data_IF_767178926837
#
_entry.id   IF_767178926837
#
_cell.length_a   1.000
_cell.length_b   1.000
_cell.length_c   1.000
_cell.angle_alpha   90.00
_cell.angle_beta   90.00
_cell.angle_gamma   90.00
#
_symmetry.space_group_name_H-M   'P 1'
#
loop_
_entity.id
_entity.type
_entity.pdbx_description
1 polymer ?
#
# COMPACT_ATOMS: atom_id res chain seq x y z
N UNK A 1 39.77 1.29 7.91
CA UNK A 1 38.22 1.26 8.79
C UNK A 1 38.34 2.42 9.26
N UNK A 2 37.64 4.02 8.54
CA UNK A 2 36.88 4.15 7.20
C UNK A 2 35.79 4.92 7.68
N UNK A 3 35.91 6.59 7.69
CA UNK A 3 35.06 7.44 8.77
C UNK A 3 33.20 7.05 7.96
N UNK A 4 32.90 6.32 7.50
CA UNK A 4 31.62 6.43 6.55
C UNK A 4 30.56 6.53 8.17
N UNK A 5 29.23 6.68 7.96
CA UNK A 5 28.38 6.63 8.55
C UNK A 5 27.02 5.85 8.03
N UNK A 6 26.15 5.66 8.57
CA UNK A 6 24.74 5.19 8.25
C UNK A 6 23.51 6.30 8.88
N UNK A 7 22.32 6.63 8.08
CA UNK A 7 21.17 6.88 8.81
C UNK A 7 19.95 6.00 8.41
N UNK A 8 18.81 5.47 9.53
CA UNK A 8 17.67 5.36 9.91
C UNK A 8 16.84 6.01 9.11
N UNK A 9 16.38 6.03 8.56
CA UNK A 9 15.12 7.17 8.28
C UNK A 9 14.35 6.80 6.72
N UNK A 10 13.33 7.44 6.35
CA UNK A 10 12.31 7.75 5.32
C UNK A 10 12.19 8.80 4.79
N UNK A 11 11.49 9.05 4.08
CA UNK A 11 11.39 10.47 2.95
C UNK A 11 9.88 10.16 2.63
N UNK A 12 9.22 11.42 2.92
CA UNK A 12 7.76 11.20 2.36
C UNK A 12 8.07 12.64 1.32
N UNK A 13 6.99 12.59 0.49
CA UNK A 13 6.73 13.59 -0.54
C UNK A 13 6.02 15.27 0.28
N UNK A 14 6.78 16.16 0.40
CA UNK A 14 5.46 17.37 0.56
C UNK A 14 4.63 17.83 -0.32
N UNK A 15 3.53 17.68 -0.85
CA UNK A 15 3.02 18.07 -1.83
C UNK A 15 2.85 20.21 -1.86
N UNK A 16 3.22 20.74 -0.54
CA UNK A 16 3.31 22.16 -1.04
C UNK A 16 4.33 22.25 -1.02
N UNK A 17 5.52 21.46 -0.92
CA UNK A 17 7.21 22.10 -0.73
C UNK A 17 8.01 21.02 -1.97
N UNK A 18 8.45 21.23 -3.16
CA UNK A 18 9.28 20.62 -4.21
C UNK A 18 10.70 19.99 -3.33
N UNK A 19 10.51 19.68 -2.05
CA UNK A 19 10.89 18.67 -1.22
C UNK A 19 10.40 17.21 -0.39
N UNK A 20 11.17 16.58 -0.81
CA UNK A 20 10.49 15.95 0.60
C UNK A 20 11.04 15.69 1.96
N UNK A 21 9.98 15.48 2.74
CA UNK A 21 10.77 15.46 4.22
C UNK A 21 11.15 13.96 4.85
N UNK A 22 12.75 14.46 5.49
CA UNK A 22 13.09 13.38 6.05
C UNK A 22 12.45 12.77 7.86
N UNK A 23 12.25 11.85 7.78
CA UNK A 23 11.93 11.32 9.26
C UNK A 23 12.50 10.31 9.58
N UNK A 24 13.15 10.43 10.64
CA UNK A 24 14.68 9.54 11.33
C UNK A 24 13.57 8.76 11.97
N UNK A 25 14.17 7.62 11.43
CA UNK A 25 13.38 6.18 12.64
C UNK A 25 13.31 5.00 11.34
N UNK A 26 12.07 3.93 11.88
CA UNK A 26 11.42 2.88 11.02
C UNK A 26 10.18 3.12 10.61
N UNK A 27 9.74 2.89 9.47
CA UNK A 27 8.30 2.87 9.01
C UNK A 27 7.17 1.48 9.46
N UNK A 28 6.12 1.87 9.40
CA UNK A 28 5.19 0.54 9.65
C UNK A 28 4.85 0.20 7.79
N UNK A 29 5.08 -1.20 7.79
CA UNK A 29 4.58 -1.78 6.88
C UNK A 29 2.94 -2.15 6.22
N UNK A 30 2.17 -2.07 7.65
CA UNK A 30 1.05 -2.90 7.85
C UNK A 30 0.60 -1.52 7.44
N UNK A 31 0.75 -0.05 7.21
CA UNK A 31 -0.04 0.81 6.77
C UNK A 31 -0.18 0.79 5.20
N UNK A 32 0.37 -0.40 4.71
CA UNK A 32 0.02 -0.44 3.11
C UNK A 32 -0.71 -1.88 2.35
N UNK A 33 -1.09 -1.39 0.94
CA UNK A 33 -2.10 -2.86 0.66
C UNK A 33 -1.60 -3.53 0.65
N UNK A 34 -1.49 -4.94 1.11
CA UNK A 34 -0.47 -6.14 0.70
C UNK A 34 -1.50 -6.88 -0.24
N UNK A 35 -1.02 -6.80 -1.52
CA UNK A 35 -1.57 -7.58 -2.89
C UNK A 35 -1.71 -9.18 -2.35
N UNK A 36 -0.94 -9.54 -1.86
CA UNK A 36 -0.93 -10.97 -1.38
C UNK A 36 -2.44 -11.37 -0.65
N UNK A 37 -3.31 -10.60 -0.05
CA UNK A 37 -4.33 -10.61 0.86
C UNK A 37 -5.49 -9.88 0.00
N UNK A 38 -5.55 -9.95 -1.05
CA UNK A 38 -6.03 -9.39 -2.07
C UNK A 38 -7.85 -10.27 -2.69
N UNK A 39 -9.02 -10.42 -3.16
CA UNK A 39 -9.88 -11.18 -3.11
C UNK A 39 -10.72 -10.68 -3.99
N UNK A 40 -11.49 -10.78 -4.82
CA UNK A 40 -12.48 -10.64 -5.72
C UNK A 40 -13.51 -9.23 -4.80
N UNK A 41 -13.55 -9.29 -3.59
CA UNK A 41 -14.32 -8.67 -2.69
C UNK A 41 -13.42 -7.26 -2.07
N UNK A 42 -11.81 -6.97 -2.31
CA UNK A 42 -11.02 -6.10 -1.99
C UNK A 42 -10.44 -6.31 -3.39
N UNK A 43 -10.26 -6.41 -4.68
CA UNK A 43 -9.75 -6.37 -5.56
C UNK A 43 -9.84 -4.60 -5.66
N UNK A 44 -11.06 -4.04 -5.73
CA UNK A 44 -11.65 -2.42 -5.38
C UNK A 44 -10.79 -1.18 -5.32
N UNK A 45 -9.95 -1.87 -3.82
CA UNK A 45 -9.29 -1.00 -3.28
C UNK A 45 -7.96 -0.85 -4.10
N UNK A 46 -7.18 -1.61 -4.57
CA UNK A 46 -6.13 -1.47 -5.55
C UNK A 46 -6.50 -0.72 -7.26
N UNK A 47 -7.52 -1.05 -7.25
CA UNK A 47 -8.17 0.00 -8.54
C UNK A 47 -8.29 0.95 -7.79
N UNK A 48 -9.26 1.48 -6.52
CA UNK A 48 -8.58 2.81 -6.26
C UNK A 48 -7.64 3.61 -6.08
N UNK A 49 -6.86 2.82 -6.04
CA UNK A 49 -5.25 3.10 -5.66
C UNK A 49 -5.10 4.00 -6.76
N UNK A 50 -4.61 2.96 -8.05
CA UNK A 50 -4.54 2.97 -9.12
C UNK A 50 -5.29 4.21 -9.84
N UNK A 51 -6.38 4.44 -9.84
CA UNK A 51 -7.40 5.52 -10.28
C UNK A 51 -6.93 6.75 -9.37
N UNK A 52 -6.76 7.21 -8.51
CA UNK A 52 -5.76 8.09 -7.35
C UNK A 52 -5.06 8.72 -7.70
N UNK A 53 -3.82 8.06 -8.71
CA UNK A 53 -2.99 7.99 -9.39
C UNK A 53 -2.90 8.91 -10.98
N UNK A 54 -3.98 8.84 -11.27
CA UNK A 54 -4.54 9.63 -12.32
C UNK A 54 -4.61 8.80 -13.65
N UNK A 55 -4.36 7.13 -13.47
CA UNK A 55 -4.62 6.13 -14.39
C UNK A 55 -6.50 5.95 -14.59
N UNK A 56 -6.10 4.89 -16.04
CA UNK A 56 -8.29 4.80 -15.96
C UNK A 56 -8.27 3.42 -15.54
N UNK A 57 -9.58 3.32 -14.82
CA UNK A 57 -10.33 2.73 -14.42
C UNK A 57 -10.61 1.37 -15.09
N UNK A 58 -10.40 1.13 -16.77
CA UNK A 58 -9.91 0.04 -17.11
C UNK A 58 -8.54 -0.08 -16.99
N UNK A 59 -7.87 -0.17 -17.37
CA UNK A 59 -6.21 -0.24 -16.77
C UNK A 59 -6.41 -0.71 -15.10
N UNK A 60 -6.99 0.49 -14.10
CA UNK A 60 -6.76 -0.65 -13.00
C UNK A 60 -7.82 -1.56 -12.62
N UNK A 61 -8.90 -2.01 -13.52
CA UNK A 61 -9.74 -2.76 -13.41
C UNK A 61 -8.81 -4.25 -13.78
N UNK A 62 -7.73 -4.42 -14.99
CA UNK A 62 -7.40 -5.25 -15.61
C UNK A 62 -6.36 -5.41 -14.35
N UNK A 63 -5.74 -5.03 -13.64
CA UNK A 63 -4.54 -5.07 -13.02
C UNK A 63 -5.01 -5.27 -11.99
N UNK A 64 -6.26 -4.92 -11.40
CA UNK A 64 -6.41 -5.19 -10.17
C UNK A 64 -7.06 -6.72 -9.83
N UNK A 65 -7.90 -7.07 -10.80
CA UNK A 65 -8.62 -8.67 -11.24
C UNK A 65 -7.72 -9.67 -11.69
N UNK A 66 -6.42 -9.31 -12.38
CA UNK A 66 -5.87 -9.86 -12.99
C UNK A 66 -4.73 -10.36 -11.43
N UNK A 67 -4.25 -9.93 -10.72
CA UNK A 67 -3.43 -9.66 -9.27
C UNK A 67 -4.32 -10.67 -8.65
N UNK A 68 -5.59 -10.47 -8.33
CA UNK A 68 -6.62 -12.05 -7.85
C UNK A 68 -6.49 -13.02 -7.94
N UNK A 69 -6.37 -13.18 -9.43
CA UNK A 69 -6.20 -14.54 -10.39
C UNK A 69 -4.71 -14.91 -10.17
N UNK A 70 -4.03 -14.00 -10.33
CA UNK A 70 -2.33 -15.09 -10.29
C UNK A 70 -1.95 -15.22 -9.03
N UNK A 71 -2.67 -14.89 -7.78
CA UNK A 71 -2.68 -15.24 -6.72
C UNK A 71 -3.21 -16.89 -6.18
N UNK A 72 -4.47 -16.74 -6.60
CA UNK A 72 -5.59 -17.69 -6.19
C UNK A 72 -5.31 -19.15 -6.73
N UNK A 73 -5.43 -20.14 -6.14
CA UNK A 73 -5.39 -21.36 -6.60
C UNK A 73 -5.77 -22.29 -7.86
N UNK A 74 -7.01 -21.32 -7.97
CA UNK A 74 -7.95 -22.32 -9.17
C UNK A 74 -7.59 -21.52 -10.60
N UNK A 75 -7.91 -21.89 -11.72
CA UNK A 75 -7.99 -20.84 -13.14
C UNK A 75 -9.29 -20.85 -13.54
N UNK A 76 -10.22 -19.94 -12.81
CA UNK A 76 -11.46 -19.16 -13.12
C UNK A 76 -10.88 -17.61 -13.24
N UNK A 77 -11.07 -16.74 -14.35
CA UNK A 77 -11.31 -15.50 -14.45
C UNK A 77 -12.43 -15.06 -13.41
N UNK A 78 -11.74 -14.66 -11.91
CA UNK A 78 -12.60 -13.63 -11.13
C UNK A 78 -13.62 -12.69 -11.26
N UNK A 79 -13.09 -12.08 -12.41
CA UNK A 79 -14.02 -11.20 -13.01
C UNK A 79 -13.71 -10.78 -14.71
N UNK A 80 -14.85 -11.26 -15.13
CA UNK A 80 -14.49 -10.71 -16.93
C UNK A 80 -14.90 -9.03 -17.27
N UNK A 81 -14.62 -8.51 -17.77
CA UNK A 81 -13.63 -9.53 -19.00
C UNK A 81 -12.08 -9.05 -18.39
N UNK A 82 -11.76 -8.66 -17.20
CA UNK A 82 -10.73 -7.96 -16.26
C UNK A 82 -9.69 -8.87 -15.73
N UNK A 83 -9.72 -10.03 -15.61
CA UNK A 83 -8.98 -10.80 -15.00
C UNK A 83 -8.33 -11.44 -16.06
N UNK A 84 -7.25 -12.73 -15.57
CA UNK A 84 -5.96 -13.09 -16.44
C UNK A 84 -5.39 -14.15 -15.69
N UNK A 85 -5.74 -15.65 -16.52
CA UNK A 85 -4.92 -16.87 -15.93
C UNK A 85 -4.51 -17.63 -16.98
N UNK A 86 -4.05 -18.78 -17.07
CA UNK A 86 -2.84 -19.30 -17.17
C UNK A 86 -3.24 -19.54 -19.05
N UNK A 87 -4.64 -19.69 -19.33
CA UNK A 87 -4.67 -18.91 -21.29
C UNK A 87 -4.66 -17.53 -21.32
N UNK A 88 -4.86 -16.77 -20.98
CA UNK A 88 -4.30 -15.41 -21.08
C UNK A 88 -2.57 -15.71 -21.34
N UNK A 89 -1.63 -15.81 -20.05
CA UNK A 89 0.10 -16.06 -19.90
C UNK A 89 0.30 -16.99 -21.10
N UNK A 90 -0.36 -17.72 -21.24
CA UNK A 90 0.29 -18.93 -22.42
C UNK A 90 0.44 -18.48 -24.01
N UNK A 91 -1.17 -17.22 -23.90
CA UNK A 91 -1.12 -17.10 -25.59
C UNK A 91 0.01 -15.54 -26.04
N UNK A 92 0.71 -15.38 -24.42
CA UNK A 92 1.51 -14.22 -24.98
C UNK A 92 2.66 -14.13 -25.98
N UNK A 93 3.30 -13.25 -26.99
CA UNK A 93 4.55 -13.57 -27.58
C UNK A 93 5.54 -13.81 -26.87
N UNK A 94 5.76 -14.17 -25.64
CA UNK A 94 6.83 -14.85 -24.52
C UNK A 94 5.95 -15.42 -23.62
N UNK A 95 5.25 -16.51 -23.82
CA UNK A 95 4.71 -17.53 -23.19
C UNK A 95 5.10 -17.94 -21.59
N UNK A 96 4.31 -17.44 -20.50
CA UNK A 96 4.74 -18.36 -19.41
C UNK A 96 3.44 -18.73 -18.82
N UNK A 97 3.45 -18.94 -17.44
CA UNK A 97 2.33 -19.58 -16.58
C UNK A 97 2.09 -18.68 -15.63
N UNK A 98 0.89 -18.80 -15.25
CA UNK A 98 0.17 -18.05 -13.84
C UNK A 98 0.59 -18.84 -12.92
N UNK A 99 1.34 -17.45 -11.81
CA UNK A 99 1.73 -18.67 -10.60
C UNK A 99 0.86 -18.92 -9.64
N UNK A 100 -0.33 -19.25 -9.85
CA UNK A 100 -1.31 -19.15 -8.83
C UNK A 100 -0.75 -19.68 -7.42
N UNK A 101 0.21 -18.45 -6.84
CA UNK A 101 0.47 -18.68 -5.78
C UNK A 101 1.03 -16.96 -5.66
N UNK A 102 0.93 -16.75 -4.33
CA UNK A 102 1.45 -15.64 -3.34
C UNK A 102 3.20 -14.90 -4.23
N UNK A 103 3.09 -13.58 -4.26
CA UNK A 103 4.19 -13.09 -4.83
C UNK A 103 5.36 -12.98 -3.71
N UNK A 104 6.20 -13.29 -4.03
CA UNK A 104 7.33 -12.93 -3.11
C UNK A 104 8.19 -11.75 -3.28
N UNK A 105 8.10 -11.20 -4.20
CA UNK A 105 8.68 -9.50 -4.29
C UNK A 105 7.52 -8.40 -5.21
N UNK A 106 7.67 -7.32 -4.54
CA UNK A 106 6.98 -6.68 -5.75
C UNK A 106 7.19 -5.97 -7.11
N UNK A 107 8.46 -6.33 -7.28
CA UNK A 107 8.88 -6.26 -9.04
C UNK A 107 8.12 -7.61 -9.92
N UNK A 108 7.56 -8.76 -9.34
CA UNK A 108 7.02 -9.62 -9.97
C UNK A 108 5.75 -9.33 -10.81
N UNK A 109 5.26 -8.18 -10.03
CA UNK A 109 3.72 -7.54 -10.48
C UNK A 109 4.02 -7.04 -12.36
N UNK A 110 5.38 -7.08 -12.60
CA UNK A 110 5.72 -7.49 -14.09
C UNK A 110 5.39 -7.98 -15.17
N UNK A 111 5.04 -8.94 -14.39
CA UNK A 111 4.24 -10.19 -15.05
C UNK A 111 2.66 -10.08 -14.80
N UNK A 112 2.17 -9.12 -14.39
CA UNK A 112 0.61 -9.03 -14.30
C UNK A 112 0.14 -7.79 -15.78
N UNK A 113 -1.14 -8.61 -16.21
CA UNK A 113 -1.53 -8.47 -17.13
C UNK A 113 -2.28 -6.48 -17.12
N UNK A 114 -1.34 -6.02 -17.90
CA UNK A 114 -1.83 -4.21 -18.04
C UNK A 114 -0.94 -3.68 -17.18
N UNK A 115 -0.05 -4.33 -16.49
CA UNK A 115 1.15 -3.58 -15.77
C UNK A 115 2.09 -2.84 -16.50
N UNK A 116 2.32 -1.40 -16.22
CA UNK A 116 2.75 -0.85 -16.67
C UNK A 116 4.64 0.01 -15.42
N UNK A 117 5.41 -0.17 -16.07
CA UNK A 117 6.69 1.00 -15.30
C UNK A 117 5.97 2.19 -14.87
N UNK A 118 4.95 2.84 -15.33
CA UNK A 118 4.23 3.65 -14.93
C UNK A 118 3.43 3.78 -13.83
N UNK A 119 2.74 3.14 -14.07
CA UNK A 119 1.68 2.40 -13.13
C UNK A 119 2.35 1.54 -11.67
N UNK A 120 2.94 0.86 -12.11
CA UNK A 120 4.03 0.54 -10.87
C UNK A 120 4.42 1.48 -10.08
N UNK A 121 5.80 2.12 -10.61
CA UNK A 121 6.08 3.22 -9.72
C UNK A 121 5.52 4.33 -9.22
N UNK A 122 4.20 4.60 -9.64
CA UNK A 122 2.90 5.36 -8.63
C UNK A 122 2.19 4.54 -8.17
N UNK A 123 1.81 2.91 -7.67
CA UNK A 123 1.81 2.33 -6.94
C UNK A 123 2.92 1.95 -5.97
N UNK A 124 4.31 1.47 -6.08
CA UNK A 124 4.91 0.35 -5.26
C UNK A 124 4.83 1.20 -3.85
N UNK A 125 4.76 2.35 -3.59
CA UNK A 125 5.48 2.67 -2.01
C UNK A 125 4.37 2.57 -1.45
N UNK A 126 2.83 2.41 -2.09
CA UNK A 126 1.51 2.39 -1.17
C UNK A 126 1.04 0.76 -0.95
N UNK A 127 2.06 -0.34 -1.53
CA UNK A 127 2.03 -1.63 -1.49
C UNK A 127 2.77 -2.60 -0.94
N UNK A 128 2.40 -3.68 -0.43
CA UNK A 128 3.17 -4.60 0.11
C UNK A 128 3.00 -5.66 -0.75
N UNK A 129 3.99 -7.01 -0.29
CA UNK A 129 3.63 -8.50 0.00
C UNK A 129 3.79 -9.09 0.97
N UNK A 130 3.67 -8.47 2.29
CA UNK A 130 3.61 -9.09 3.67
C UNK A 130 2.84 -8.56 4.40
N UNK A 131 1.78 -9.02 5.28
CA UNK A 131 2.50 -10.89 5.28
C UNK A 131 2.19 -11.83 4.07
N UNK A 132 2.68 -12.62 3.95
CA UNK A 132 2.63 -13.70 2.80
C UNK A 132 1.22 -14.68 2.45
N UNK A 133 0.64 -14.84 4.03
CA UNK A 133 -0.40 -15.43 4.03
C UNK A 133 -0.98 -14.55 5.14
N UNK A 134 -2.60 -13.86 4.60
CA UNK A 134 -3.18 -13.53 5.79
C UNK A 134 -4.42 -13.04 5.12
N UNK A 135 -5.50 -12.38 6.17
CA UNK A 135 -6.38 -11.46 5.81
C UNK A 135 -6.29 -9.66 5.23
N UNK A 136 -6.99 -9.07 4.82
CA UNK A 136 -6.83 -7.78 4.12
C UNK A 136 -6.90 -6.88 5.27
N UNK A 137 -5.95 -6.32 5.72
CA UNK A 137 -5.59 -5.63 7.20
C UNK A 137 -4.57 -4.52 6.66
N UNK A 138 -4.96 -3.40 7.55
CA UNK A 138 -4.15 -1.68 6.87
C UNK A 138 -4.12 -1.14 8.25
N UNK A 139 -3.27 -1.08 8.79
CA UNK A 139 -3.03 0.06 10.10
C UNK A 139 -3.77 1.54 9.61
N UNK A 140 -4.33 1.59 10.19
CA UNK A 140 -4.94 3.33 9.93
C UNK A 140 -4.22 3.96 10.57
N UNK A 141 -3.69 3.85 11.92
CA UNK A 141 -3.11 4.60 12.53
C UNK A 141 -1.44 5.53 11.23
N UNK A 142 -1.10 4.82 10.62
CA UNK A 142 -0.19 4.74 10.28
C UNK A 142 -0.26 5.17 9.11
N UNK A 143 -1.47 4.35 7.70
CA UNK A 143 -1.51 4.44 6.70
C UNK A 143 -1.45 5.55 6.00
N UNK A 144 -1.04 5.70 4.65
CA UNK A 144 -0.57 6.91 3.48
C UNK A 144 -1.64 7.26 3.26
N UNK A 145 -2.26 8.63 2.87
CA UNK A 145 -3.56 9.10 2.83
C UNK A 145 -4.18 8.81 1.70
N UNK A 146 -3.35 8.23 0.55
CA UNK A 146 -3.87 7.12 -0.93
C UNK A 146 -4.27 5.99 -0.52
N UNK A 147 -3.70 5.70 0.65
CA UNK A 147 -4.35 3.87 1.01
C UNK A 147 -5.48 4.24 1.27
N UNK A 148 -5.83 5.14 2.71
CA UNK A 148 -6.76 5.18 3.07
C UNK A 148 -7.80 5.77 2.20
N UNK A 149 -7.64 6.96 1.30
CA UNK A 149 -8.53 7.15 0.89
C UNK A 149 -8.98 5.80 -0.78
N UNK A 150 -8.52 5.14 -0.93
CA UNK A 150 -8.48 3.68 -1.94
C UNK A 150 -9.11 2.91 -1.10
N UNK A 151 -9.26 3.02 -0.11
CA UNK A 151 -9.96 1.60 0.88
C UNK A 151 -11.27 2.21 1.22
N UNK A 152 -11.33 3.34 1.45
CA UNK A 152 -12.66 3.66 2.15
C UNK A 152 -13.65 3.71 0.40
N UNK A 153 -12.76 4.37 -0.93
CA UNK A 153 -13.92 4.91 -2.42
C UNK A 153 -14.45 3.23 -2.51
N UNK A 154 -13.32 2.87 -2.14
CA UNK A 154 -13.90 1.01 -3.12
C UNK A 154 -14.46 0.55 -1.83
N UNK A 155 -15.08 1.11 -0.61
CA UNK A 155 -16.12 0.84 0.37
C UNK A 155 -17.47 1.58 -0.27
N UNK A 156 -17.59 2.86 -0.75
CA UNK A 156 -18.18 3.54 -1.18
C UNK A 156 -19.65 3.56 -1.98
N UNK A 157 -19.67 2.19 -2.25
CA UNK A 157 -20.75 1.57 -2.93
C UNK A 157 -21.86 0.90 -2.01
N UNK A 158 -21.74 1.17 -0.68
CA UNK A 158 -22.56 0.22 0.18
C UNK A 158 -24.32 1.14 0.85
N UNK A 159 -23.94 2.20 0.55
CA UNK A 159 -24.95 2.81 1.06
C UNK A 159 -25.05 4.42 1.10
N UNK A 160 -25.76 4.64 -0.34
CA UNK A 160 -25.98 6.22 -0.59
C UNK A 160 -24.82 7.55 -0.33
N UNK A 161 -23.69 6.97 -0.29
CA UNK A 161 -22.44 7.62 -0.02
C UNK A 161 -21.65 8.14 -1.36
N UNK A 162 -21.11 9.22 -1.57
CA UNK A 162 -20.60 9.50 -2.67
C UNK A 162 -18.87 9.06 -2.01
N UNK A 163 -18.07 9.35 -3.24
CA UNK A 163 -16.63 9.70 -3.31
C UNK A 163 -16.21 10.86 -2.38
N UNK A 164 -16.73 11.80 -2.37
CA UNK A 164 -17.10 13.06 -1.75
C UNK A 164 -16.75 12.64 -0.39
N UNK A 165 -17.80 11.59 0.01
CA UNK A 165 -17.81 11.77 1.29
C UNK A 165 -16.81 10.89 2.04
N UNK A 166 -16.41 10.13 1.15
CA UNK A 166 -14.82 8.90 1.81
C UNK A 166 -13.44 9.72 1.31
N UNK A 167 -13.70 10.48 0.71
CA UNK A 167 -12.47 11.38 0.46
C UNK A 167 -12.23 12.41 1.84
N UNK A 168 -13.35 13.51 2.35
CA UNK A 168 -13.41 14.15 3.86
C UNK A 168 -13.44 13.28 4.53
N UNK A 169 -14.28 12.00 4.63
CA UNK A 169 -13.94 11.27 5.90
C UNK A 169 -12.27 10.54 6.35
N UNK A 170 -11.97 10.50 4.88
CA UNK A 170 -10.38 10.41 5.34
C UNK A 170 -9.20 11.09 5.41
N UNK A 171 -9.33 12.37 5.32
CA UNK A 171 -9.20 13.67 5.30
C UNK A 171 -9.73 14.43 6.96
N UNK A 172 -10.01 14.23 7.30
CA UNK A 172 -10.73 14.30 8.62
C UNK A 172 -10.28 13.44 9.86
N UNK A 173 -9.71 11.70 9.08
CA UNK A 173 -8.96 10.81 9.71
C UNK A 173 -7.56 11.70 10.00
N UNK A 174 -6.97 11.86 8.81
CA UNK A 174 -5.59 12.29 9.01
C UNK A 174 -5.06 13.43 9.46
N UNK A 175 -6.15 14.42 9.09
CA UNK A 175 -5.66 15.22 10.29
C UNK A 175 -6.19 15.19 11.93
N UNK A 176 -6.82 14.53 12.06
CA UNK A 176 -7.03 14.38 13.52
C UNK A 176 -5.62 13.51 14.14
N UNK A 177 -4.92 12.35 13.46
CA UNK A 177 -4.12 11.97 13.55
C UNK A 177 -2.70 12.47 14.11
N UNK A 178 -2.78 13.33 13.01
CA UNK A 178 -1.68 14.76 12.91
C UNK A 178 -1.28 15.21 14.44
N UNK A 179 -2.04 15.28 15.60
CA UNK A 179 -2.10 15.84 16.91
C UNK A 179 -2.53 17.59 16.59
N UNK A 180 -2.31 18.44 17.29
CA UNK A 180 -2.60 19.61 17.83
C UNK A 180 -1.93 20.55 16.58
N UNK A 181 -0.38 19.96 16.62
CA UNK A 181 0.94 20.49 15.75
C UNK A 181 0.34 20.56 14.24
N UNK A 182 -0.49 19.38 14.22
CA UNK A 182 -0.90 19.08 12.16
C UNK A 182 0.26 18.40 12.25
N UNK A 183 1.51 17.99 12.46
CA UNK A 183 2.20 17.41 11.92
C UNK A 183 2.59 15.65 11.99
N UNK A 184 3.12 15.07 10.80
CA UNK A 184 2.86 13.71 11.85
C UNK A 184 4.22 13.20 12.27
N UNK A 185 4.46 12.23 12.93
CA UNK A 185 5.37 11.51 13.83
C UNK A 185 5.87 12.57 14.77
N UNK A 186 5.17 12.84 15.70
CA UNK A 186 5.34 14.34 16.44
C UNK A 186 5.03 13.48 17.97
N UNK A 187 4.89 14.11 18.92
CA UNK A 187 4.56 13.54 20.57
C UNK A 187 3.13 13.29 20.81
N UNK A 188 1.97 14.24 20.07
CA UNK A 188 1.00 14.45 19.77
C UNK A 188 0.48 13.85 18.85
N UNK A 189 0.64 13.02 18.41
CA UNK A 189 -0.08 11.88 17.31
C UNK A 189 -0.98 11.26 18.09
N UNK A 190 -2.09 10.96 17.29
CA UNK A 190 -3.23 10.34 17.91
C UNK A 190 -3.55 9.24 16.95
N UNK A 191 -3.82 8.00 18.19
CA UNK A 191 -4.25 6.79 17.72
C UNK A 191 -5.84 6.93 16.54
N UNK A 192 -6.16 6.25 15.64
CA UNK A 192 -7.41 6.50 15.08
C UNK A 192 -8.46 5.99 16.18
N UNK A 193 -9.37 7.01 16.58
CA UNK A 193 -11.01 6.77 17.07
C UNK A 193 -12.05 7.10 16.30
N UNK A 194 -12.63 6.76 15.63
CA UNK A 194 -14.06 6.83 14.48
C UNK A 194 -14.96 8.14 15.29
N UNK A 195 -14.85 7.55 16.61
CA UNK A 195 -15.85 8.33 17.19
C UNK A 195 -15.75 9.80 18.01
N UNK A 196 -13.92 9.61 17.92
CA UNK A 196 -13.46 11.29 18.31
C UNK A 196 -13.66 12.25 17.20
N UNK A 197 -13.52 11.42 15.83
CA UNK A 197 -13.70 12.00 14.68
C UNK A 197 -15.35 13.22 14.52
N UNK A 198 -15.02 14.50 14.02
CA UNK A 198 -16.26 15.22 13.15
C UNK A 198 -16.90 14.72 12.01
N UNK A 199 -17.29 13.48 12.07
CA UNK A 199 -18.00 13.05 11.39
C UNK A 199 -19.05 13.27 10.50
N UNK A 200 -19.56 13.63 9.39
CA UNK A 200 -21.50 13.56 9.34
C UNK A 200 -21.98 12.15 9.42
N UNK A 201 -23.28 11.92 8.61
CA UNK A 201 -23.35 10.21 8.92
C UNK A 201 -23.18 9.52 7.82
N UNK A 202 -22.86 10.23 6.60
CA UNK A 202 -22.45 9.25 5.38
C UNK A 202 -20.99 9.14 5.63
N UNK A 203 -20.20 10.18 5.91
CA UNK A 203 -18.59 10.18 6.63
C UNK A 203 -18.68 8.93 7.81
N UNK A 204 -18.97 9.24 8.16
CA UNK A 204 -19.11 7.64 9.08
C UNK A 204 -19.38 6.35 8.57
N UNK A 205 -20.76 6.71 8.06
CA UNK A 205 -21.12 5.23 7.12
C UNK A 205 -19.56 4.56 6.82
N UNK A 206 -19.16 5.44 5.75
CA UNK A 206 -18.04 4.78 5.25
C UNK A 206 -16.96 4.34 5.66
N UNK A 207 -16.54 5.26 6.98
CA UNK A 207 -15.43 4.62 7.91
C UNK A 207 -15.84 3.58 8.73
N UNK A 208 -17.02 3.43 9.10
CA UNK A 208 -17.39 1.83 9.97
C UNK A 208 -17.61 0.74 8.59
N UNK A 209 -18.10 1.21 7.53
CA UNK A 209 -17.86 -0.11 6.28
C UNK A 209 -16.46 -0.54 6.01
N UNK A 210 -14.99 0.33 6.09
CA UNK A 210 -14.01 -0.40 6.37
C UNK A 210 -13.13 -0.54 7.49
N UNK A 211 -14.19 -0.38 8.38
CA UNK A 211 -13.41 -0.56 10.02
C UNK A 211 -12.90 -2.16 9.81
N UNK A 212 -13.64 -3.27 9.46
CA UNK A 212 -12.77 -4.48 9.72
C UNK A 212 -11.70 -4.84 8.89
N UNK A 213 -10.82 -4.14 8.13
CA UNK A 213 -10.29 -3.91 7.38
C UNK A 213 -8.64 -3.11 8.18
N UNK A 214 -9.09 -2.58 9.80
CA UNK A 214 -8.21 -1.91 10.28
C UNK A 214 -7.09 -3.05 11.03
N UNK A 215 -6.18 -2.96 11.05
CA UNK A 215 -5.29 -3.43 12.22
C UNK A 215 -4.98 -2.73 13.43
N UNK A 216 -5.02 -3.45 14.38
CA UNK A 216 -4.82 -2.39 15.81
C UNK A 216 -3.09 -2.21 15.75
N UNK A 217 -2.18 -2.98 15.24
CA UNK A 217 -0.97 -3.46 16.01
C UNK A 217 -0.28 -3.87 14.69
N UNK A 218 0.91 -2.88 14.16
CA UNK A 218 1.91 -3.32 13.38
C UNK A 218 2.28 -4.77 13.62
N UNK A 219 2.51 -5.48 12.47
CA UNK A 219 3.16 -7.03 12.64
C UNK A 219 4.84 -6.67 11.81
N UNK A 220 4.81 -5.99 11.03
CA UNK A 220 6.01 -5.78 9.55
C UNK A 220 6.28 -4.20 9.69
N UNK A 221 7.91 -4.04 10.09
CA UNK A 221 8.28 -2.85 10.13
C UNK A 221 9.21 -2.96 8.64
N UNK A 222 9.21 -1.58 8.00
CA UNK A 222 10.02 -1.23 6.98
C UNK A 222 11.30 -0.10 7.51
N UNK A 223 12.14 -1.07 7.30
CA UNK A 223 13.95 0.03 7.41
C UNK A 223 14.59 0.16 6.75
N UNK A 224 14.78 1.70 5.94
CA UNK A 224 15.71 2.08 5.00
C UNK A 224 16.62 2.16 5.51
N UNK A 225 18.17 2.08 5.03
CA UNK A 225 19.49 2.03 5.81
C UNK A 225 20.21 2.81 4.66
N UNK A 226 20.48 4.09 4.55
CA UNK A 226 21.37 5.02 3.84
C UNK A 226 23.31 4.92 4.31
N UNK A 227 23.82 4.53 3.83
CA UNK A 227 25.35 4.49 4.35
C UNK A 227 26.07 5.26 3.23
N UNK A 228 26.99 5.95 3.72
CA UNK A 228 27.86 7.24 3.15
C UNK A 228 29.23 6.60 3.74
N UNK A 229 30.41 6.22 2.40
CA UNK A 229 31.64 6.58 2.66
C UNK A 229 32.25 7.94 2.30
N UNK A 230 32.85 8.53 3.37
CA UNK A 230 33.00 9.69 3.16
C UNK A 230 34.61 10.53 2.41
N UNK A 231 35.10 9.30 2.30
CA UNK A 231 36.53 9.59 1.47
C UNK A 231 36.09 9.22 -0.69
N UNK A 232 34.92 8.49 -0.70
CA UNK A 232 34.60 7.48 -2.00
C UNK A 232 33.57 8.59 -2.75
N UNK A 233 32.99 9.03 -2.23
CA UNK A 233 31.69 9.33 -2.37
C UNK A 233 30.44 8.24 -2.78
N UNK A 234 30.76 6.94 -1.86
CA UNK A 234 30.12 5.71 -2.34
C UNK A 234 28.83 5.92 -1.32
N UNK A 235 27.67 6.26 -2.23
CA UNK A 235 26.35 5.41 -1.47
C UNK A 235 25.85 4.54 -1.54
N UNK A 236 25.18 3.83 -0.39
CA UNK A 236 24.13 2.89 -0.18
C UNK A 236 23.13 2.54 0.44
N UNK A 237 21.77 2.47 -0.32
CA UNK A 237 20.83 2.20 0.25
C UNK A 237 20.30 0.34 0.74
N UNK A 238 19.75 0.16 1.26
CA UNK A 238 19.34 -1.25 2.15
C UNK A 238 17.85 -0.83 2.50
N UNK A 239 16.79 -1.49 2.06
CA UNK A 239 15.46 -1.53 2.09
C UNK A 239 15.30 -2.98 2.75
N UNK A 240 14.29 -2.84 3.96
CA UNK A 240 14.68 -4.09 4.97
C UNK A 240 13.59 -4.37 5.29
N UNK A 241 12.64 -5.20 5.16
CA UNK A 241 11.55 -6.18 5.93
C UNK A 241 11.56 -6.19 7.23
N UNK A 242 11.23 -6.32 8.74
CA UNK A 242 11.51 -7.36 9.63
C UNK A 242 9.94 -7.30 10.43
N UNK A 243 9.95 -8.62 10.87
CA UNK A 243 8.81 -9.12 11.25
C UNK A 243 8.95 -8.49 12.58
N UNK A 244 7.94 -8.49 13.26
CA UNK A 244 7.94 -7.56 14.98
C UNK A 244 7.64 -9.08 15.65
N UNK A 245 6.77 -10.09 14.81
CA UNK A 245 7.11 -11.75 16.22
C UNK A 245 8.27 -11.98 16.32
N UNK A 246 9.45 -11.92 16.18
CA UNK A 246 10.74 -12.88 15.96
C UNK A 246 11.06 -11.81 15.88
N UNK A 247 11.26 -10.47 15.51
CA UNK A 247 12.87 -9.62 14.89
C UNK A 247 13.65 -10.33 13.94
N UNK A 248 12.99 -11.00 13.07
CA UNK A 248 13.33 -11.54 11.49
C UNK A 248 13.58 -10.85 10.48
N UNK A 249 14.58 -10.74 9.66
CA UNK A 249 15.12 -10.26 8.37
C UNK A 249 13.46 -11.19 7.46
N UNK A 250 12.73 -10.51 6.83
CA UNK A 250 11.82 -11.49 6.08
C UNK A 250 12.20 -10.86 4.64
N UNK A 251 12.56 -9.36 4.70
CA UNK A 251 13.26 -8.98 2.92
C UNK A 251 14.31 -7.98 3.15
N UNK A 252 15.18 -8.02 2.48
CA UNK A 252 15.76 -6.98 1.81
C UNK A 252 16.20 -7.05 0.62
N UNK A 253 16.67 -5.88 -0.06
CA UNK A 253 17.38 -5.32 -1.03
C UNK A 253 18.24 -4.65 -1.15
N UNK A 254 19.41 -4.27 -1.81
CA UNK A 254 20.17 -3.30 -2.18
C UNK A 254 19.64 -2.19 -3.32
N UNK A 255 19.60 -1.03 -3.28
CA UNK A 255 19.68 0.11 -4.23
C UNK A 255 20.73 1.09 -4.20
#
# INVERSE_FOLDING_TARGET
MGSGYFSILYEKDDPFVSQSKKYYGLSDEDGRININSLDGKTAGVLRELIVLNGFSREDANIIAYSIVDWIDPDSRITAEPYGAEDDYYSGLDRPYHCKNLFFDSKEELFLIRGMTTEIYNAVKEHITVFPKKGGFLVNFDTAPEEVLKAIARAAGGASNTEISDADSAVEKLVNYRKGDDGEEATSDDRIYDVNMLALNAKEKAVLRSVSRYRSKRSQYIRVNVFGTEENSNIRSNINAIISRKDLSLVYWNRT
#
